data_IF_227595077542
#
_entry.id   IF_227595077542
#
_cell.length_a   1.000
_cell.length_b   1.000
_cell.length_c   1.000
_cell.angle_alpha   90.00
_cell.angle_beta   90.00
_cell.angle_gamma   90.00
#
_symmetry.space_group_name_H-M   'P 1'
#
loop_
_entity.id
_entity.type
_entity.pdbx_description
1 polymer ?
#
# COMPACT_ATOMS: atom_id res chain seq x y z
N UNK A 1 -15.71 -10.13 15.99
CA UNK A 1 -15.95 -11.35 15.97
C UNK A 1 -14.85 -11.80 16.49
N UNK A 2 -13.32 -12.11 16.03
CA UNK A 2 -12.05 -12.14 16.76
C UNK A 2 -11.45 -11.35 17.30
N UNK A 3 -11.44 -10.40 17.02
CA UNK A 3 -11.66 -9.20 17.89
C UNK A 3 -12.16 -9.26 19.45
N UNK A 4 -12.82 -9.51 19.83
CA UNK A 4 -14.14 -9.62 20.45
C UNK A 4 -13.84 -11.14 21.38
N UNK A 5 -13.21 -12.16 20.76
CA UNK A 5 -12.72 -13.71 21.01
C UNK A 5 -11.33 -13.20 22.03
N UNK A 6 -10.77 -12.23 21.09
CA UNK A 6 -9.49 -11.94 22.27
C UNK A 6 -9.09 -11.26 22.97
N UNK A 7 -10.59 -10.42 23.58
CA UNK A 7 -10.37 -8.89 24.11
C UNK A 7 -9.87 -7.84 23.71
N UNK A 8 -9.88 -7.64 21.90
CA UNK A 8 -9.28 -7.09 21.17
C UNK A 8 -9.90 -5.42 21.00
N UNK A 9 -9.88 -4.39 21.55
CA UNK A 9 -10.33 -3.27 21.34
C UNK A 9 -10.77 -3.09 19.52
N UNK A 10 -9.77 -2.79 18.90
CA UNK A 10 -10.34 -2.52 17.41
C UNK A 10 -9.28 -3.88 16.89
N UNK A 11 -9.80 -3.97 15.48
CA UNK A 11 -8.77 -5.26 14.63
C UNK A 11 -6.97 -4.66 14.14
N UNK A 12 -6.42 -5.58 14.30
CA UNK A 12 -5.04 -4.83 14.78
C UNK A 12 -4.29 -4.83 13.33
N UNK A 13 -4.78 -5.65 12.20
CA UNK A 13 -3.92 -5.97 10.66
C UNK A 13 -5.29 -5.45 10.26
N UNK A 14 -5.66 -4.41 9.90
CA UNK A 14 -6.73 -3.65 8.69
C UNK A 14 -5.83 -3.19 7.87
N UNK A 15 -6.50 -3.49 6.72
CA UNK A 15 -5.45 -2.80 5.32
C UNK A 15 -5.42 -1.51 4.86
N UNK A 16 -6.80 -0.85 5.81
CA UNK A 16 -6.69 0.22 5.86
C UNK A 16 -6.09 1.35 6.27
N UNK A 17 -5.31 2.18 5.91
CA UNK A 17 -4.04 2.77 6.51
C UNK A 17 -4.73 3.60 7.82
N UNK A 18 -3.98 3.16 9.04
CA UNK A 18 -4.51 4.37 10.12
C UNK A 18 -3.36 4.66 11.22
N UNK A 19 -3.31 5.68 11.11
CA UNK A 19 -1.82 6.58 11.82
C UNK A 19 -1.41 6.07 13.24
N UNK A 20 -2.35 5.41 13.94
CA UNK A 20 -2.03 5.00 15.36
C UNK A 20 -1.58 3.20 15.32
N UNK A 21 -1.31 2.49 14.03
CA UNK A 21 -0.43 1.68 13.70
C UNK A 21 0.72 1.36 12.96
N UNK A 22 1.05 2.76 12.91
CA UNK A 22 2.28 3.54 12.16
C UNK A 22 3.55 2.64 13.16
N UNK A 23 4.34 2.16 12.92
CA UNK A 23 5.60 1.71 13.11
C UNK A 23 6.81 1.77 12.65
N UNK A 24 7.76 2.74 13.22
CA UNK A 24 9.05 3.35 12.97
C UNK A 24 9.51 2.30 13.11
N UNK A 25 9.99 1.41 11.70
CA UNK A 25 10.79 0.46 11.49
C UNK A 25 12.21 1.31 11.35
N UNK A 26 13.30 0.60 11.04
CA UNK A 26 14.56 1.18 10.86
C UNK A 26 14.76 1.66 9.45
N UNK A 27 14.12 0.87 8.33
CA UNK A 27 13.95 1.98 7.14
C UNK A 27 12.82 2.85 7.15
N UNK A 28 11.89 3.20 7.73
CA UNK A 28 11.11 4.07 7.80
C UNK A 28 11.54 5.50 8.29
N UNK A 29 12.53 5.40 9.80
CA UNK A 29 13.47 6.39 10.04
C UNK A 29 14.30 6.97 8.97
N UNK A 30 14.77 5.72 8.47
CA UNK A 30 15.69 6.15 7.83
C UNK A 30 15.21 7.20 5.97
N UNK A 31 14.12 6.49 5.66
CA UNK A 31 13.44 7.21 4.61
C UNK A 31 12.81 8.64 5.12
N UNK A 32 12.47 8.42 6.53
CA UNK A 32 12.29 9.84 7.19
C UNK A 32 13.03 10.91 7.17
N UNK A 33 14.59 10.56 7.90
CA UNK A 33 15.38 11.28 7.44
C UNK A 33 15.74 11.99 6.34
N UNK A 34 15.48 11.43 5.38
CA UNK A 34 15.51 11.80 3.79
C UNK A 34 14.92 12.42 3.61
N UNK A 35 13.73 12.71 3.54
CA UNK A 35 12.46 13.67 3.47
C UNK A 35 12.49 14.63 4.32
N UNK A 36 12.74 14.89 5.27
CA UNK A 36 13.32 16.46 6.27
C UNK A 36 14.33 16.36 5.80
N UNK A 37 15.50 16.15 5.34
CA UNK A 37 16.99 16.40 4.84
C UNK A 37 16.22 17.36 3.64
N UNK A 38 15.89 16.79 2.41
CA UNK A 38 14.92 16.86 1.30
C UNK A 38 14.05 18.38 1.48
N UNK A 39 13.27 18.08 2.72
CA UNK A 39 12.52 19.51 2.70
C UNK A 39 13.16 20.89 3.15
N UNK A 40 14.28 20.53 4.34
CA UNK A 40 14.56 21.51 4.74
C UNK A 40 15.99 22.19 3.01
N UNK A 41 16.56 21.34 2.13
CA UNK A 41 17.20 22.04 1.13
C UNK A 41 15.91 22.91 -0.20
N UNK A 42 14.96 22.29 -0.12
CA UNK A 42 13.79 23.03 -0.86
C UNK A 42 14.08 22.86 -2.21
N UNK A 43 14.62 22.06 -2.80
CA UNK A 43 15.40 21.95 -4.26
C UNK A 43 15.33 20.28 -4.81
N UNK A 44 14.92 20.56 -5.99
CA UNK A 44 14.73 19.27 -6.71
C UNK A 44 13.65 18.20 -6.03
N UNK A 45 13.84 17.06 -6.90
CA UNK A 45 13.05 16.06 -6.52
C UNK A 45 13.66 14.74 -5.19
N UNK A 46 12.43 15.04 -4.66
CA UNK A 46 12.90 13.78 -3.27
C UNK A 46 11.73 12.34 -3.87
N UNK A 47 12.57 10.97 -4.54
CA UNK A 47 12.00 9.65 -4.77
C UNK A 47 11.95 8.76 -3.75
N UNK A 48 11.10 8.59 -2.93
CA UNK A 48 10.55 7.31 -2.51
C UNK A 48 9.99 6.05 -3.00
N UNK A 49 10.74 4.97 -3.43
CA UNK A 49 10.83 4.21 -3.52
C UNK A 49 10.11 2.50 -2.68
N UNK A 50 9.63 1.80 -2.81
CA UNK A 50 9.10 0.57 -2.22
C UNK A 50 7.95 -0.08 -3.02
N UNK A 51 7.38 -1.47 -1.94
CA UNK A 51 6.78 -2.59 -2.51
C UNK A 51 5.31 -2.22 -2.23
N UNK A 52 4.33 -2.49 -2.99
CA UNK A 52 3.03 -2.47 -2.77
C UNK A 52 2.84 -2.83 -1.03
N UNK A 53 2.67 -1.75 -0.74
CA UNK A 53 1.70 -2.05 0.94
C UNK A 53 3.33 -1.71 1.95
N UNK A 54 4.11 -1.23 1.35
CA UNK A 54 5.54 -1.17 2.30
C UNK A 54 5.44 0.32 3.15
N UNK A 55 4.52 1.01 3.09
CA UNK A 55 4.03 2.33 3.94
C UNK A 55 4.42 3.21 3.21
N UNK A 56 4.64 3.88 2.18
CA UNK A 56 5.17 5.26 1.82
C UNK A 56 4.17 6.28 1.37
N UNK A 57 2.89 6.18 1.58
CA UNK A 57 1.64 6.74 1.96
C UNK A 57 1.82 7.37 3.34
N UNK A 58 1.73 6.37 4.23
CA UNK A 58 1.65 6.53 5.73
C UNK A 58 2.93 7.02 6.35
N UNK A 59 4.26 7.20 5.63
CA UNK A 59 5.58 7.75 5.46
C UNK A 59 5.19 9.15 5.78
N UNK A 60 4.38 9.52 4.37
CA UNK A 60 4.43 11.13 4.01
C UNK A 60 3.34 11.36 4.27
N UNK A 61 2.05 10.77 4.97
CA UNK A 61 1.25 11.76 5.80
C UNK A 61 2.00 11.94 7.37
N UNK A 62 2.76 11.15 7.89
CA UNK A 62 3.30 11.28 9.10
C UNK A 62 4.39 12.86 8.95
N UNK A 63 4.72 12.80 7.91
CA UNK A 63 5.40 13.72 7.80
C UNK A 63 4.78 15.16 7.71
N UNK A 64 3.65 14.89 6.64
CA UNK A 64 2.80 16.31 6.81
C UNK A 64 2.35 16.58 8.25
N UNK A 65 2.21 15.42 9.32
CA UNK A 65 1.41 15.97 10.50
C UNK A 65 3.00 16.51 11.08
N UNK A 66 4.18 16.18 11.22
CA UNK A 66 5.16 16.85 11.47
C UNK A 66 5.80 18.40 10.82
N UNK A 67 5.74 19.05 10.15
CA UNK A 67 5.46 19.79 9.41
C UNK A 67 4.79 20.99 10.21
N UNK A 68 5.04 22.20 9.92
CA UNK A 68 4.34 23.45 10.05
C UNK A 68 3.32 24.07 9.02
N UNK A 69 2.07 23.15 8.75
CA UNK A 69 1.26 23.88 7.84
C UNK A 69 1.00 25.09 7.32
N UNK A 70 1.19 26.35 8.10
CA UNK A 70 0.94 27.26 8.44
C UNK A 70 2.04 27.77 7.04
N UNK A 71 3.10 27.24 6.97
CA UNK A 71 4.51 27.27 6.15
C UNK A 71 4.57 26.93 4.60
N UNK A 72 3.69 25.83 4.55
CA UNK A 72 3.40 25.34 3.41
C UNK A 72 2.04 24.97 2.78
N UNK A 73 2.01 24.99 1.07
CA UNK A 73 1.20 24.50 0.35
C UNK A 73 0.88 23.11 -0.29
N UNK A 74 0.13 22.17 -0.07
CA UNK A 74 0.68 20.89 -0.09
C UNK A 74 -0.43 20.24 -0.97
N UNK A 75 -0.32 19.96 -2.28
CA UNK A 75 -1.04 18.99 -3.51
C UNK A 75 -0.58 17.63 -3.42
N UNK A 76 -1.19 16.65 -2.86
CA UNK A 76 -1.39 15.36 -2.98
C UNK A 76 -2.14 14.70 -4.51
N UNK A 77 -1.21 14.02 -5.34
CA UNK A 77 -1.66 13.69 -6.23
C UNK A 77 -1.50 11.88 -6.45
N UNK A 78 -2.93 11.08 -6.71
CA UNK A 78 -2.43 9.46 -7.01
C UNK A 78 -2.65 9.36 -8.23
N UNK A 79 -1.88 8.77 -9.25
CA UNK A 79 -1.77 8.64 -10.73
C UNK A 79 -2.43 7.40 -10.81
N UNK A 80 -4.06 7.34 -10.47
CA UNK A 80 -4.04 6.00 -11.11
C UNK A 80 -4.61 5.89 -12.67
N UNK A 81 -4.26 4.88 -13.78
CA UNK A 81 -4.09 4.46 -14.90
C UNK A 81 -4.64 5.27 -15.47
N UNK A 82 -5.09 7.01 -16.07
CA UNK A 82 -5.53 7.30 -16.82
C UNK A 82 -4.74 7.84 -18.11
N UNK A 83 -5.91 6.84 -19.15
CA UNK A 83 -4.98 6.95 -20.51
C UNK A 83 -4.80 8.11 -21.22
N UNK A 84 -4.68 8.98 -20.60
CA UNK A 84 -4.35 10.21 -20.91
C UNK A 84 -4.03 11.56 -20.27
N UNK A 85 -2.92 11.06 -19.19
CA UNK A 85 -2.12 12.15 -18.90
C UNK A 85 -2.32 13.87 -18.97
N UNK A 86 -3.04 14.13 -18.35
CA UNK A 86 -3.15 15.72 -18.25
C UNK A 86 -2.51 16.31 -17.17
N UNK A 87 -1.11 15.99 -16.31
CA UNK A 87 -0.81 15.98 -15.54
C UNK A 87 -1.11 17.67 -14.27
N UNK A 88 -0.70 18.50 -15.43
CA UNK A 88 -1.37 19.93 -15.13
C UNK A 88 -2.53 19.79 -14.89
N UNK A 89 -3.65 19.40 -14.80
CA UNK A 89 -5.16 19.49 -14.86
C UNK A 89 -4.67 18.56 -13.63
N UNK A 90 -4.37 17.87 -13.39
CA UNK A 90 -4.25 16.93 -11.44
C UNK A 90 -3.47 18.22 -10.40
N UNK A 91 -2.42 18.67 -11.00
CA UNK A 91 -1.77 19.96 -10.20
C UNK A 91 -2.42 20.98 -9.63
N UNK A 92 -3.05 21.55 -10.79
CA UNK A 92 -3.80 22.99 -10.92
C UNK A 92 -4.81 22.29 -10.32
N UNK A 93 -5.93 21.50 -10.11
CA UNK A 93 -7.06 20.46 -9.14
C UNK A 93 -6.12 20.65 -7.60
N UNK A 94 -5.40 20.40 -7.72
CA UNK A 94 -4.82 19.61 -6.05
C UNK A 94 -4.21 20.91 -5.74
N UNK A 95 -4.01 22.12 -6.33
CA UNK A 95 -3.42 23.58 -6.02
C UNK A 95 -5.44 24.34 -5.75
N UNK A 96 -6.05 23.71 -6.18
CA UNK A 96 -7.22 24.90 -6.20
C UNK A 96 -7.11 25.98 -7.10
N UNK A 97 -6.24 25.83 -8.33
CA UNK A 97 -5.95 26.64 -9.51
C UNK A 97 -7.21 26.34 -10.53
N UNK A 98 -8.35 27.07 -11.32
CA UNK A 98 -8.88 27.17 -11.62
C UNK A 98 -8.43 26.95 -13.25
N UNK A 99 -8.69 25.74 -13.58
CA UNK A 99 -8.41 24.94 -15.27
C UNK A 99 -9.58 24.80 -16.45
N UNK A 100 -10.63 25.33 -16.20
CA UNK A 100 -11.85 25.03 -17.02
C UNK A 100 -10.85 25.40 -18.66
N UNK A 101 -11.26 25.03 -19.82
CA UNK A 101 -11.39 25.61 -20.79
C UNK A 101 -9.53 25.99 -21.54
N UNK A 102 -8.60 25.72 -19.97
CA UNK A 102 -7.54 26.20 -20.24
C UNK A 102 -6.68 25.30 -21.36
N UNK A 103 -6.07 26.06 -22.33
CA UNK A 103 -4.97 25.35 -23.24
C UNK A 103 -3.65 25.37 -22.05
N UNK A 104 -2.85 24.28 -22.02
CA UNK A 104 -1.33 23.48 -21.25
C UNK A 104 -1.12 24.56 -21.12
N UNK A 105 -0.54 25.37 -22.26
CA UNK A 105 0.43 26.93 -21.72
C UNK A 105 -0.05 27.32 -20.65
N UNK A 106 -1.22 27.95 -20.75
CA UNK A 106 -1.69 28.69 -19.90
C UNK A 106 -2.21 28.08 -18.59
N UNK A 107 -2.03 26.87 -18.63
CA UNK A 107 -2.14 26.39 -17.09
C UNK A 107 -0.98 26.25 -16.71
N UNK A 108 0.02 25.54 -17.22
CA UNK A 108 1.63 25.51 -16.34
C UNK A 108 1.52 27.57 -16.36
N UNK A 109 1.33 28.15 -16.78
CA UNK A 109 1.50 30.02 -16.99
C UNK A 109 0.77 30.07 -14.88
N UNK A 110 -0.45 29.48 -15.09
CA UNK A 110 -1.20 29.94 -13.81
C UNK A 110 -0.51 28.93 -12.23
N UNK A 111 -0.48 27.37 -13.04
CA UNK A 111 0.35 27.14 -11.80
C UNK A 111 1.80 27.82 -11.44
N UNK A 112 2.85 28.27 -12.48
CA UNK A 112 4.06 28.76 -12.22
C UNK A 112 3.52 30.45 -11.75
N UNK A 113 2.44 31.21 -11.60
CA UNK A 113 2.04 32.65 -10.88
C UNK A 113 1.25 31.83 -9.81
N UNK A 114 0.80 31.28 -9.76
CA UNK A 114 0.27 30.53 -7.98
C UNK A 114 1.76 30.03 -6.89
N UNK A 115 2.66 29.46 -7.99
CA UNK A 115 3.84 29.46 -7.00
C UNK A 115 4.47 30.37 -6.51
N UNK A 116 4.61 31.09 -7.92
CA UNK A 116 5.66 32.07 -7.41
C UNK A 116 4.57 33.35 -6.20
N UNK A 117 3.19 33.38 -6.02
CA UNK A 117 2.53 33.83 -5.33
C UNK A 117 2.70 33.69 -3.74
N UNK A 118 2.85 31.94 -3.94
CA UNK A 118 2.48 31.56 -2.46
C UNK A 118 3.87 31.76 -2.03
N UNK A 119 5.44 31.85 -2.62
CA UNK A 119 6.78 31.89 -2.01
C UNK A 119 6.96 33.60 -1.37
N UNK A 120 6.15 34.38 -2.24
CA UNK A 120 6.03 35.33 -1.80
C UNK A 120 5.98 35.71 -0.54
N UNK A 121 4.38 35.28 -0.16
CA UNK A 121 4.16 35.24 0.83
C UNK A 121 4.79 34.19 2.06
N UNK A 122 6.03 33.69 1.58
CA UNK A 122 6.31 32.96 2.45
C UNK A 122 5.93 31.72 2.92
N UNK A 123 5.20 31.38 1.74
CA UNK A 123 4.75 29.82 1.73
C UNK A 123 5.56 29.17 0.44
N UNK A 124 6.34 28.08 1.00
CA UNK A 124 6.75 26.73 0.66
C UNK A 124 5.94 25.98 -0.69
N UNK A 125 6.03 25.70 -1.78
CA UNK A 125 4.41 24.58 -2.34
C UNK A 125 5.37 23.28 -2.68
N UNK A 126 4.31 22.47 -2.34
CA UNK A 126 5.07 20.72 -2.02
C UNK A 126 4.01 20.40 -2.72
N UNK A 127 4.49 19.40 -4.05
CA UNK A 127 3.91 18.82 -4.82
C UNK A 127 4.02 16.92 -4.61
N UNK A 128 3.02 16.44 -3.59
CA UNK A 128 3.11 15.00 -3.51
C UNK A 128 2.47 14.26 -4.98
N UNK A 129 3.28 13.24 -5.25
CA UNK A 129 3.03 12.38 -6.49
C UNK A 129 2.84 10.71 -6.30
N UNK A 130 2.02 10.39 -5.83
CA UNK A 130 1.74 8.96 -5.18
C UNK A 130 1.58 7.98 -6.41
N UNK A 131 2.51 6.68 -6.22
CA UNK A 131 1.80 5.70 -7.75
C UNK A 131 2.75 6.36 -9.07
N UNK A 132 3.78 7.39 -8.91
CA UNK A 132 4.65 7.38 -9.67
C UNK A 132 4.66 6.76 -10.96
N UNK A 133 5.07 5.59 -10.98
CA UNK A 133 4.98 4.47 -11.74
C UNK A 133 4.27 4.66 -13.02
N UNK A 134 3.07 5.28 -12.65
CA UNK A 134 1.94 5.73 -13.51
C UNK A 134 2.20 6.80 -14.52
N UNK A 135 3.43 7.46 -14.51
CA UNK A 135 3.26 8.71 -14.95
C UNK A 135 3.99 8.40 -16.37
N UNK A 136 3.17 9.11 -17.69
CA UNK A 136 3.93 8.82 -18.86
C UNK A 136 5.24 9.86 -18.58
N UNK A 137 5.73 9.82 -19.65
CA UNK A 137 7.04 10.36 -20.21
C UNK A 137 6.76 11.77 -20.19
N UNK A 138 5.61 11.70 -21.36
CA UNK A 138 5.37 12.87 -21.14
C UNK A 138 4.94 13.65 -19.92
N UNK A 139 4.08 13.21 -19.26
CA UNK A 139 3.99 13.66 -17.93
C UNK A 139 5.40 14.14 -16.70
N UNK A 140 6.01 13.19 -16.52
CA UNK A 140 7.74 13.28 -15.76
C UNK A 140 8.23 14.09 -16.51
N UNK A 141 8.09 14.87 -17.92
CA UNK A 141 9.09 15.91 -18.42
C UNK A 141 8.27 17.17 -18.32
N UNK A 142 6.96 17.51 -17.71
CA UNK A 142 5.81 18.17 -17.77
C UNK A 142 6.20 18.37 -15.96
N UNK A 143 6.49 17.40 -14.98
CA UNK A 143 6.96 17.72 -13.28
C UNK A 143 8.48 18.47 -13.35
N UNK A 144 9.21 18.03 -14.65
CA UNK A 144 10.50 18.60 -15.00
C UNK A 144 10.82 19.88 -15.51
N UNK A 145 9.42 20.24 -15.81
CA UNK A 145 9.31 21.87 -16.59
C UNK A 145 8.87 22.59 -14.92
N UNK A 146 7.98 22.30 -14.21
CA UNK A 146 7.20 22.74 -13.22
C UNK A 146 8.44 22.71 -11.89
N UNK A 147 9.40 21.83 -12.24
CA UNK A 147 10.58 22.16 -10.79
C UNK A 147 11.36 23.32 -11.44
N UNK A 148 11.40 24.27 -12.47
CA UNK A 148 12.36 24.89 -12.66
C UNK A 148 11.68 26.44 -12.23
N UNK A 149 11.22 26.14 -11.39
CA UNK A 149 10.40 27.77 -10.75
C UNK A 149 10.97 28.10 -9.67
N UNK A 150 11.72 29.33 -9.77
CA UNK A 150 13.19 30.07 -9.30
C UNK A 150 12.30 31.10 -8.43
N UNK A 151 12.56 31.76 -7.70
CA UNK A 151 12.21 32.81 -6.88
C UNK A 151 13.53 33.42 -6.14
N UNK A 152 13.86 34.21 -6.30
CA UNK A 152 15.27 34.95 -5.65
C UNK A 152 16.30 33.88 -5.43
N UNK A 153 16.84 33.01 -6.14
CA UNK A 153 17.75 32.42 -6.70
C UNK A 153 17.43 30.97 -5.45
N UNK A 154 16.02 30.48 -5.07
CA UNK A 154 15.53 29.13 -4.65
C UNK A 154 14.42 28.73 -5.17
N UNK A 155 14.40 27.49 -5.32
CA UNK A 155 13.46 26.40 -6.23
C UNK A 155 12.11 26.65 -5.09
N UNK A 156 11.16 27.12 -6.00
CA UNK A 156 9.95 27.97 -5.85
C UNK A 156 8.91 26.61 -5.37
N UNK A 157 8.92 24.97 -5.92
CA UNK A 157 8.48 24.02 -6.02
C UNK A 157 9.55 22.78 -5.93
N UNK A 158 9.06 22.17 -4.60
CA UNK A 158 9.61 21.08 -4.57
C UNK A 158 8.69 19.64 -4.68
N UNK A 159 8.90 18.75 -5.21
CA UNK A 159 8.39 17.41 -5.37
C UNK A 159 8.80 16.09 -5.10
N UNK A 160 7.69 15.62 -4.31
CA UNK A 160 8.52 14.13 -3.66
C UNK A 160 7.01 13.36 -4.98
N UNK A 161 8.33 12.36 -5.16
CA UNK A 161 7.18 11.18 -6.24
C UNK A 161 7.19 10.17 -5.58
N UNK A 162 6.51 9.23 -5.15
CA UNK A 162 6.66 7.72 -4.61
C UNK A 162 6.06 7.00 -5.55
N UNK A 163 6.53 5.63 -5.30
CA UNK A 163 6.64 4.65 -6.26
C UNK A 163 6.81 3.55 -6.13
N UNK A 164 6.35 2.64 -7.33
CA UNK A 164 7.03 1.21 -6.85
C UNK A 164 8.37 1.33 -7.87
N UNK A 165 9.13 0.02 -7.50
CA UNK A 165 10.39 -0.15 -7.60
C UNK A 165 10.78 -0.08 -9.15
N UNK A 166 9.66 -0.62 -9.68
CA UNK A 166 9.79 -0.04 -11.30
C UNK A 166 10.01 1.40 -11.66
N UNK A 167 9.24 2.25 -10.87
CA UNK A 167 9.78 3.42 -11.22
C UNK A 167 10.85 4.11 -11.38
N UNK A 168 11.93 3.15 -10.44
CA UNK A 168 13.39 3.08 -10.82
C UNK A 168 13.92 2.73 -12.42
N UNK A 169 13.50 1.88 -12.89
CA UNK A 169 14.04 1.58 -14.20
C UNK A 169 13.64 2.34 -15.11
N UNK A 170 12.28 3.25 -14.75
CA UNK A 170 11.44 4.42 -15.95
C UNK A 170 12.35 5.49 -15.81
N UNK A 171 13.21 5.59 -14.20
CA UNK A 171 14.05 6.70 -13.76
C UNK A 171 15.32 6.73 -14.55
N UNK A 172 15.94 5.42 -14.48
CA UNK A 172 17.20 5.01 -15.00
C UNK A 172 17.43 5.21 -17.06
N UNK A 173 16.03 5.47 -17.54
CA UNK A 173 16.11 6.10 -18.85
C UNK A 173 17.10 6.40 -19.71
N UNK A 174 17.76 6.85 -20.29
CA UNK A 174 18.51 8.06 -21.06
C UNK A 174 17.39 8.97 -21.38
N UNK A 175 15.92 9.06 -21.51
CA UNK A 175 15.49 10.07 -21.85
C UNK A 175 15.08 10.89 -20.54
N UNK A 176 15.44 10.75 -19.80
CA UNK A 176 14.76 11.06 -17.98
C UNK A 176 16.21 12.39 -17.56
N UNK A 177 17.29 11.69 -18.38
CA UNK A 177 18.49 11.90 -17.83
C UNK A 177 18.62 13.53 -17.09
N UNK A 178 17.87 14.72 -17.58
CA UNK A 178 17.45 15.73 -16.84
C UNK A 178 16.71 16.06 -15.90
N UNK A 179 15.90 14.88 -15.76
CA UNK A 179 15.12 14.71 -14.42
C UNK A 179 15.95 14.11 -13.21
N UNK A 180 16.78 13.09 -13.37
CA UNK A 180 17.50 12.35 -12.52
C UNK A 180 18.75 13.64 -12.41
N UNK A 181 19.03 14.24 -12.99
CA UNK A 181 20.15 15.14 -12.28
C UNK A 181 19.34 16.29 -11.48
N UNK A 182 18.33 16.23 -11.15
CA UNK A 182 17.55 17.28 -10.69
C UNK A 182 16.80 16.39 -9.08
N UNK A 183 16.88 15.04 -9.10
CA UNK A 183 16.54 14.35 -8.18
C UNK A 183 17.90 14.55 -7.10
N UNK A 184 17.31 15.26 -5.79
CA UNK A 184 18.40 15.61 -4.38
C UNK A 184 18.53 14.14 -3.69
N UNK A 185 17.75 13.69 -3.30
CA UNK A 185 17.48 12.77 -2.96
C UNK A 185 16.13 11.46 -3.43
N UNK A 186 17.10 10.25 -3.24
CA UNK A 186 16.36 9.11 -3.30
C UNK A 186 16.41 8.10 -2.42
N UNK A 187 15.49 7.19 -2.13
CA UNK A 187 15.50 6.32 -0.84
C UNK A 187 14.64 5.29 -1.50
N UNK A 188 15.05 3.81 -0.93
CA UNK A 188 14.20 2.82 -1.42
C UNK A 188 13.91 2.73 0.46
N UNK A 189 11.95 2.16 0.79
CA UNK A 189 11.67 1.59 1.87
C UNK A 189 11.74 0.04 1.36
N UNK A 190 12.75 -0.55 1.44
CA UNK A 190 12.69 -2.06 1.46
C UNK A 190 11.62 -3.01 2.80
N UNK A 191 11.38 -3.92 2.77
CA UNK A 191 10.92 -4.74 3.25
C UNK A 191 11.13 -4.86 5.03
N UNK A 192 10.64 -4.94 6.32
CA UNK A 192 11.39 -5.22 7.71
C UNK A 192 12.44 -6.41 7.53
N UNK A 193 12.99 -6.41 8.62
CA UNK A 193 14.08 -7.70 8.75
C UNK A 193 13.36 -8.58 9.65
N UNK A 194 13.61 -10.00 9.78
CA UNK A 194 13.12 -10.79 10.06
C UNK A 194 12.28 -10.00 12.34
N UNK A 195 13.48 -9.73 12.52
CA UNK A 195 13.59 -9.18 13.69
C UNK A 195 12.29 -7.88 13.91
N UNK A 196 12.18 -7.10 12.68
CA UNK A 196 11.58 -6.02 12.94
C UNK A 196 9.68 -6.45 12.47
N UNK A 197 9.83 -7.54 12.12
CA UNK A 197 8.57 -8.29 11.55
C UNK A 197 7.86 -8.32 12.72
N UNK A 198 8.72 -9.43 13.72
CA UNK A 198 8.24 -9.69 15.64
C UNK A 198 7.78 -8.16 15.81
N UNK A 199 8.73 -7.37 16.08
CA UNK A 199 8.77 -6.02 16.72
C UNK A 199 7.17 -4.91 16.33
N UNK A 200 6.47 -5.60 15.00
CA UNK A 200 5.92 -4.49 13.87
C UNK A 200 4.44 -5.87 14.41
N UNK A 201 4.14 -7.15 14.56
CA UNK A 201 3.16 -7.74 14.63
C UNK A 201 2.73 -7.64 16.35
N UNK A 202 3.71 -7.52 17.10
CA UNK A 202 3.69 -7.11 18.53
C UNK A 202 3.29 -5.64 18.78
N UNK A 203 3.68 -4.58 18.05
CA UNK A 203 3.25 -3.47 18.31
C UNK A 203 2.22 -3.29 17.79
N UNK A 204 1.28 -4.05 16.94
CA UNK A 204 0.13 -3.36 16.06
C UNK A 204 -0.88 -4.02 16.87
N UNK A 205 -0.77 -5.44 17.47
CA UNK A 205 -1.08 -5.91 19.04
C UNK A 205 -1.36 -5.38 19.98
N UNK A 206 -0.41 -4.73 20.41
CA UNK A 206 -0.28 -3.95 21.69
C UNK A 206 -1.29 -2.30 21.22
N UNK A 207 -1.58 -1.75 20.41
CA UNK A 207 -2.35 -0.68 19.83
C UNK A 207 -3.57 -1.18 19.92
N UNK A 208 -3.89 -2.24 19.70
CA UNK A 208 -5.17 -3.09 20.21
C UNK A 208 -5.63 -3.37 21.04
N UNK A 209 -4.76 -3.06 22.40
CA UNK A 209 -5.20 -3.55 23.71
C UNK A 209 -4.70 -5.15 24.06
N UNK A 210 -3.88 -5.34 23.33
CA UNK A 210 -3.31 -7.02 22.80
C UNK A 210 -3.16 -7.07 24.74
N UNK A 211 -3.14 -8.43 25.46
CA UNK A 211 -2.68 -8.60 26.74
C UNK A 211 -2.17 -10.41 26.64
N UNK A 212 -1.52 -10.33 25.60
CA UNK A 212 -1.00 -11.82 25.61
C UNK A 212 -1.51 -12.96 25.20
N UNK A 213 -3.36 -12.66 24.58
CA UNK A 213 -4.08 -13.36 23.84
C UNK A 213 -4.64 -12.94 22.76
N UNK A 214 -4.60 -13.89 20.87
CA UNK A 214 -3.65 -15.18 21.30
C UNK A 214 -2.18 -15.25 21.61
N UNK A 215 -1.43 -15.82 22.44
CA UNK A 215 -0.08 -16.21 22.57
C UNK A 215 0.28 -16.49 21.16
N UNK A 216 1.44 -15.59 20.92
CA UNK A 216 2.22 -16.34 19.32
C UNK A 216 3.74 -16.74 19.87
N UNK A 217 3.82 -18.30 19.57
CA UNK A 217 5.18 -18.59 19.65
C UNK A 217 5.63 -18.18 19.22
N UNK A 218 7.03 -18.20 19.96
CA UNK A 218 8.08 -17.42 19.16
C UNK A 218 8.75 -18.07 17.67
N UNK A 219 8.54 -18.83 17.21
CA UNK A 219 8.82 -20.04 16.26
C UNK A 219 7.59 -19.26 15.20
N UNK A 220 6.77 -18.99 15.30
CA UNK A 220 5.84 -18.01 14.42
C UNK A 220 6.38 -17.28 13.49
N UNK A 221 7.00 -16.12 14.29
CA UNK A 221 7.64 -14.95 13.67
C UNK A 221 8.64 -15.03 12.24
N UNK A 222 9.50 -15.92 12.24
CA UNK A 222 10.85 -16.24 11.26
C UNK A 222 9.06 -17.03 9.73
N UNK A 223 8.82 -17.64 10.70
CA UNK A 223 7.37 -18.18 9.46
C UNK A 223 6.72 -17.42 8.79
N UNK A 224 6.41 -16.18 9.69
CA UNK A 224 5.53 -14.69 8.81
C UNK A 224 6.37 -14.15 8.18
N UNK A 225 7.55 -13.36 8.57
CA UNK A 225 8.90 -13.34 8.07
C UNK A 225 9.25 -13.87 6.60
N UNK A 226 9.37 -15.27 6.42
CA UNK A 226 9.36 -16.47 4.75
C UNK A 226 8.09 -15.74 4.28
N UNK A 227 6.86 -16.08 4.35
CA UNK A 227 5.73 -16.21 3.92
C UNK A 227 5.60 -14.82 3.18
N UNK A 228 5.77 -13.50 4.30
CA UNK A 228 5.26 -12.45 3.57
C UNK A 228 6.48 -11.84 3.10
N UNK A 229 7.88 -11.97 3.55
CA UNK A 229 8.94 -11.39 2.49
C UNK A 229 9.10 -9.83 3.86
N UNK A 230 8.66 -9.93 4.62
CA UNK A 230 8.73 -8.48 5.55
C UNK A 230 7.75 -7.38 4.99
N UNK A 231 6.76 -7.63 4.08
CA UNK A 231 6.04 -6.21 3.35
C UNK A 231 4.86 -6.25 4.57
N UNK A 232 4.92 -5.19 4.80
CA UNK A 232 3.87 -4.88 6.18
C UNK A 232 2.29 -5.02 5.52
N UNK A 233 1.57 -4.99 4.00
CA UNK A 233 0.54 -5.35 3.84
C UNK A 233 0.53 -7.04 3.86
N UNK A 234 1.55 -7.48 3.18
CA UNK A 234 1.35 -9.27 3.28
C UNK A 234 1.21 -9.45 4.97
N UNK A 235 2.34 -9.08 6.04
CA UNK A 235 2.25 -9.30 7.40
C UNK A 235 0.66 -9.28 7.75
N UNK A 236 0.11 -7.88 7.36
CA UNK A 236 -1.19 -7.55 8.03
C UNK A 236 -1.99 -8.60 7.46
N UNK A 237 -1.82 -9.19 6.34
CA UNK A 237 -3.27 -9.89 5.33
C UNK A 237 -2.85 -11.32 6.09
N UNK A 238 -1.87 -12.13 6.27
CA UNK A 238 -1.40 -13.04 6.92
C UNK A 238 -1.97 -13.24 8.45
N UNK A 239 -1.51 -12.13 9.34
CA UNK A 239 -1.98 -12.06 10.91
C UNK A 239 -3.28 -11.77 10.89
N UNK A 240 -4.17 -11.31 9.94
CA UNK A 240 -5.09 -11.29 10.08
C UNK A 240 -6.16 -12.62 9.47
N UNK A 241 -5.60 -13.53 8.99
CA UNK A 241 -6.17 -14.32 8.52
C UNK A 241 -6.04 -15.58 9.45
N UNK A 242 -4.38 -15.35 10.30
CA UNK A 242 -3.64 -15.93 11.50
C UNK A 242 -5.25 -16.30 12.71
N UNK A 243 -5.40 -14.33 13.38
CA UNK A 243 -6.19 -14.65 14.09
C UNK A 243 -7.90 -15.44 14.16
N UNK A 244 -8.42 -14.65 12.20
CA UNK A 244 -9.86 -15.51 12.41
C UNK A 244 -9.59 -17.06 12.48
N UNK A 245 -8.62 -17.50 12.03
CA UNK A 245 -8.34 -19.47 11.92
C UNK A 245 -8.06 -19.50 13.45
N UNK A 246 -7.92 -18.88 14.19
CA UNK A 246 -7.01 -19.00 15.71
C UNK A 246 -8.89 -19.26 16.54
N UNK A 247 -9.77 -17.61 16.22
CA UNK A 247 -11.19 -17.91 16.90
C UNK A 247 -11.67 -18.81 16.02
N UNK A 248 -12.01 -19.25 15.11
CA UNK A 248 -12.86 -20.78 14.40
C UNK A 248 -12.17 -21.86 15.03
N UNK A 249 -10.76 -22.08 15.01
CA UNK A 249 -10.75 -23.48 15.99
C UNK A 249 -10.55 -22.85 17.72
N UNK A 250 -10.94 -21.75 18.29
CA UNK A 250 -10.84 -21.29 19.72
C UNK A 250 -9.41 -21.74 20.11
N UNK A 251 -8.83 -21.46 19.70
CA UNK A 251 -7.18 -21.35 19.61
C UNK A 251 -6.78 -20.16 20.41
N UNK A 252 -5.95 -20.18 21.65
CA UNK A 252 -5.77 -19.34 22.90
C UNK A 252 -3.79 -18.80 22.25
N UNK A 253 -3.41 -20.25 21.56
CA UNK A 253 -1.67 -20.45 21.15
C UNK A 253 -1.73 -20.47 19.87
N UNK A 254 -1.41 -19.50 19.00
CA UNK A 254 -0.34 -19.42 17.95
C UNK A 254 0.40 -20.18 17.77
N UNK A 255 0.77 -21.42 17.29
CA UNK A 255 1.71 -22.11 16.76
C UNK A 255 2.29 -21.99 15.68
N UNK A 256 3.48 -22.35 14.77
CA UNK A 256 4.06 -22.23 13.66
C UNK A 256 3.55 -22.98 12.73
N UNK A 257 2.80 -24.36 13.28
CA UNK A 257 2.08 -24.83 11.86
C UNK A 257 0.66 -24.17 11.82
N UNK A 258 -0.05 -23.44 12.51
CA UNK A 258 -1.18 -22.24 12.05
C UNK A 258 -0.71 -21.52 11.31
N UNK A 259 0.76 -20.87 11.44
CA UNK A 259 1.38 -19.75 9.92
C UNK A 259 1.43 -20.53 8.72
N UNK A 260 2.07 -21.74 8.88
CA UNK A 260 1.95 -22.48 7.20
C UNK A 260 0.83 -23.19 7.02
N UNK A 261 -0.32 -23.45 7.56
CA UNK A 261 -1.35 -24.07 7.01
C UNK A 261 -2.44 -22.09 6.39
N UNK A 262 -1.89 -21.60 6.87
CA UNK A 262 -3.00 -20.48 7.01
C UNK A 262 -2.09 -19.79 5.75
N UNK A 263 -0.74 -19.58 5.43
CA UNK A 263 -0.39 -19.20 4.57
C UNK A 263 0.17 -19.77 3.03
N UNK A 264 -0.56 -21.31 3.47
CA UNK A 264 -0.75 -21.99 2.43
C UNK A 264 -2.05 -21.79 1.52
N UNK A 265 -3.44 -22.06 2.52
CA UNK A 265 -4.95 -21.43 2.35
C UNK A 265 -4.63 -20.17 1.36
N UNK A 266 -4.13 -19.26 2.07
CA UNK A 266 -4.21 -17.89 1.17
C UNK A 266 -3.25 -17.80 0.04
N UNK A 267 -2.23 -18.73 -0.34
CA UNK A 267 -1.75 -18.86 -1.62
C UNK A 267 -2.85 -19.74 -2.30
N UNK A 268 -3.58 -20.60 -2.42
CA UNK A 268 -4.40 -21.64 -2.95
C UNK A 268 -5.87 -20.55 -3.33
N UNK A 269 -5.89 -19.76 -2.46
CA UNK A 269 -7.05 -18.80 -2.44
C UNK A 269 -7.17 -18.02 -4.04
N UNK A 270 -5.67 -16.88 -3.92
CA UNK A 270 -4.98 -16.03 -5.05
C UNK A 270 -4.84 -16.93 -6.33
N UNK A 271 -4.63 -18.06 -6.31
CA UNK A 271 -4.33 -18.91 -7.34
C UNK A 271 -5.37 -19.58 -7.91
N UNK A 272 -6.73 -19.81 -7.67
CA UNK A 272 -7.61 -20.05 -7.87
C UNK A 272 -8.12 -18.85 -8.68
N UNK A 273 -7.98 -17.40 -8.19
CA UNK A 273 -8.60 -16.25 -8.38
C UNK A 273 -7.64 -16.29 -10.46
N UNK A 274 -6.29 -16.25 -10.24
CA UNK A 274 -5.36 -16.00 -11.24
C UNK A 274 -5.82 -17.27 -12.28
N UNK A 275 -6.38 -18.48 -11.41
CA UNK A 275 -6.23 -19.35 -13.03
C UNK A 275 -7.40 -19.32 -13.83
N UNK A 276 -8.32 -18.69 -12.93
CA UNK A 276 -9.79 -18.26 -13.75
C UNK A 276 -9.75 -17.12 -15.00
N UNK A 277 -8.75 -16.38 -14.22
CA UNK A 277 -8.81 -15.08 -15.30
C UNK A 277 -7.85 -14.94 -16.49
N UNK A 278 -7.46 -16.56 -16.55
CA UNK A 278 -6.47 -16.76 -17.93
C UNK A 278 -7.43 -17.63 -18.58
N UNK A 279 -8.62 -18.03 -17.80
CA UNK A 279 -9.47 -18.94 -19.22
C UNK A 279 -10.69 -18.15 -19.78
N UNK A 280 -10.26 -17.03 -19.80
CA UNK A 280 -11.43 -15.78 -19.98
C UNK A 280 -11.41 -15.26 -21.64
N UNK A 281 -9.90 -15.56 -22.44
CA UNK A 281 -10.24 -15.14 -23.84
C UNK A 281 -9.24 -16.33 -24.68
N UNK A 282 -9.74 -16.86 -25.11
CA UNK A 282 -9.95 -17.95 -26.62
C UNK A 282 -10.77 -18.08 -27.00
N UNK A 283 -11.59 -17.79 -27.99
CA UNK A 283 -12.17 -17.75 -29.25
C UNK A 283 -11.51 -18.50 -30.63
N UNK A 284 -11.83 -19.74 -30.19
CA UNK A 284 -10.82 -21.22 -30.68
C UNK A 284 -11.55 -22.26 -30.87
N UNK A 285 -11.91 -23.19 -32.46
CA UNK A 285 -12.95 -24.03 -32.47
C UNK A 285 -12.19 -25.64 -31.93
N UNK A 286 -13.07 -26.37 -31.74
CA UNK A 286 -13.10 -27.35 -30.34
C UNK A 286 -12.03 -28.13 -30.97
N UNK A 287 -10.72 -29.39 -30.19
CA UNK A 287 -9.96 -30.44 -30.68
C UNK A 287 -9.84 -31.15 -29.48
N UNK A 288 -10.92 -32.58 -30.45
CA UNK A 288 -11.36 -33.42 -28.81
C UNK A 288 -9.85 -33.93 -28.17
N UNK A 289 -9.81 -33.86 -27.11
CA UNK A 289 -9.84 -34.85 -25.89
C UNK A 289 -10.44 -35.57 -25.33
N UNK A 290 -11.00 -36.29 -25.05
CA UNK A 290 -12.16 -36.88 -24.03
C UNK A 290 -11.22 -36.84 -22.65
N UNK A 291 -11.62 -36.18 -21.78
CA UNK A 291 -11.58 -36.32 -20.20
C UNK A 291 -11.66 -37.64 -19.59
N UNK A 292 -10.68 -38.16 -19.24
CA UNK A 292 -10.78 -39.89 -19.03
C UNK A 292 -11.21 -39.58 -17.70
N UNK A 293 -12.72 -40.77 -17.13
CA UNK A 293 -13.49 -40.80 -16.10
C UNK A 293 -12.39 -40.15 -15.31
N UNK A 294 -11.38 -40.94 -14.73
CA UNK A 294 -10.55 -40.51 -13.52
C UNK A 294 -10.21 -39.25 -13.46
N UNK A 295 -9.94 -38.56 -14.26
CA UNK A 295 -9.70 -37.20 -14.11
C UNK A 295 -10.95 -36.09 -13.29
N UNK A 296 -12.26 -36.64 -14.23
CA UNK A 296 -13.41 -36.04 -13.95
C UNK A 296 -13.82 -36.21 -12.02
N UNK A 297 -13.53 -37.89 -12.13
CA UNK A 297 -13.84 -38.38 -10.30
C UNK A 297 -13.00 -38.04 -9.81
N UNK A 298 -11.68 -37.26 -9.92
CA UNK A 298 -10.60 -36.19 -9.04
C UNK A 298 -10.95 -35.17 -8.47
N UNK A 299 -11.27 -34.59 -9.82
CA UNK A 299 -11.90 -33.23 -9.93
C UNK A 299 -13.56 -33.08 -9.09
N UNK A 300 -14.26 -34.37 -9.39
CA UNK A 300 -15.29 -34.43 -8.15
C UNK A 300 -14.88 -34.77 -6.53
N UNK A 301 -13.96 -35.19 -6.45
CA UNK A 301 -13.62 -36.02 -4.91
C UNK A 301 -13.45 -34.03 -4.61
N UNK A 302 -12.40 -33.74 -4.99
CA UNK A 302 -11.79 -32.21 -4.72
C UNK A 302 -12.67 -31.30 -4.41
N UNK A 303 -14.10 -31.07 -5.49
CA UNK A 303 -15.21 -30.21 -5.42
C UNK A 303 -15.69 -30.47 -4.10
N UNK A 304 -16.09 -31.68 -3.78
CA UNK A 304 -16.99 -32.69 -2.58
C UNK A 304 -16.15 -32.44 -1.34
N UNK A 305 -15.27 -32.32 -1.27
CA UNK A 305 -14.55 -32.13 -0.19
C UNK A 305 -14.32 -30.29 -0.10
N UNK A 306 -14.08 -29.55 -0.88
CA UNK A 306 -14.75 -28.20 -0.56
C UNK A 306 -16.28 -27.93 -0.65
N UNK A 307 -16.98 -28.76 -0.79
CA UNK A 307 -18.51 -28.31 -0.88
C UNK A 307 -18.35 -28.67 0.63
N UNK A 308 -18.24 -29.83 1.20
CA UNK A 308 -17.80 -29.77 1.96
C UNK A 308 -17.04 -29.29 3.34
N UNK A 309 -16.27 -28.64 3.23
CA UNK A 309 -15.23 -27.80 4.15
C UNK A 309 -16.43 -26.37 4.22
N UNK A 310 -16.92 -25.60 2.60
CA UNK A 310 -17.64 -24.59 3.19
C UNK A 310 -18.61 -24.57 3.53
N UNK A 311 -19.68 -26.06 3.05
CA UNK A 311 -20.38 -26.71 4.14
C UNK A 311 -20.39 -26.38 5.59
N UNK A 312 -19.48 -26.73 6.33
CA UNK A 312 -18.59 -26.89 7.57
C UNK A 312 -18.40 -25.38 8.06
N UNK A 313 -17.99 -24.68 7.41
CA UNK A 313 -17.45 -22.87 7.57
C UNK A 313 -19.22 -22.52 7.20
N UNK A 314 -19.86 -22.89 6.35
CA UNK A 314 -21.37 -22.02 6.73
C UNK A 314 -21.94 -22.03 7.53
N UNK A 315 -21.81 -23.49 7.72
CA UNK A 315 -22.78 -23.98 9.14
C UNK A 315 -22.58 -23.80 10.44
N UNK A 316 -21.12 -23.83 10.28
CA UNK A 316 -20.37 -22.98 11.54
C UNK A 316 -20.88 -21.28 12.15
N UNK A 317 -20.89 -20.56 10.77
CA UNK A 317 -20.84 -19.47 10.94
C UNK A 317 -22.57 -19.17 11.23
N UNK A 318 -23.50 -20.02 10.57
CA UNK A 318 -24.95 -19.87 10.52
C UNK A 318 -25.11 -20.11 12.32
N UNK A 319 -24.49 -21.33 12.56
CA UNK A 319 -24.36 -21.63 14.20
C UNK A 319 -24.32 -20.85 15.16
N UNK A 320 -22.50 -20.02 14.49
CA UNK A 320 -22.55 -18.28 15.82
C UNK A 320 -23.09 -17.42 15.62
N UNK A 321 -23.94 -17.18 14.26
CA UNK A 321 -24.52 -16.17 13.85
C UNK A 321 -26.47 -16.08 15.05
N UNK A 322 -26.46 -17.53 14.55
CA UNK A 322 -27.68 -17.97 15.50
C UNK A 322 -27.68 -17.85 16.98
N UNK A 323 -26.58 -18.08 17.42
CA UNK A 323 -26.21 -17.72 18.90
C UNK A 323 -25.83 -16.39 19.58
N UNK A 324 -25.33 -16.01 18.44
CA UNK A 324 -25.11 -14.29 19.02
C UNK A 324 -26.87 -13.89 18.76
N UNK A 325 -27.59 -14.17 17.90
CA UNK A 325 -29.33 -13.59 17.79
C UNK A 325 -29.92 -13.79 19.40
N UNK A 326 -29.55 -15.24 19.91
CA UNK A 326 -30.34 -15.62 20.93
C UNK A 326 -30.37 -15.05 22.34
N UNK A 327 -28.67 -14.73 22.32
CA UNK A 327 -28.10 -14.08 23.44
C UNK A 327 -28.86 -12.67 23.72
N UNK A 328 -29.07 -11.92 22.51
CA UNK A 328 -29.33 -10.74 22.94
C UNK A 328 -31.24 -10.27 22.47
N UNK A 329 -32.41 -11.16 23.21
CA UNK A 329 -33.27 -10.86 23.48
C UNK A 329 -33.70 -10.67 24.99
N UNK A 330 -34.21 -9.37 25.81
CA UNK A 330 -33.84 -9.28 26.86
C UNK A 330 -35.07 -10.24 27.55
#
# INVERSE_FOLDING_TARGET
MYAQFYGLTIPPFQLTPDARFFYESTVHRQAMAYLVYGLHHAEGFIIITGEVGAGKTILVDNLLSTIDQSNFIVAKIVTTQLAGDDLLLLVAGGFGIAKEGLAKGSLLQRINDFVLAQQRNGRRVLLIVDEAQNLSFEALEELRMLSNIVVDRTMALQSFLLGQPQFRAILGSPRLEQLRQRVTAAYHLGPLSEAETKAYVEHRLRRADWKGDPEFTDDCFPLIYRHTGGVPRQINTLCSRLLLFGFLEQLHTIEANAVDKVAKDLREEIAVVTTDAIGGSTTGAPNGKSETASQITERLSMLEEQVDRHGRVIKRAIEIATSYFQSERP
#
